data_IF_970122834054
#
_entry.id   IF_970122834054
#
_cell.length_a   1.000
_cell.length_b   1.000
_cell.length_c   1.000
_cell.angle_alpha   90.00
_cell.angle_beta   90.00
_cell.angle_gamma   90.00
#
_symmetry.space_group_name_H-M   'P 1'
#
loop_
_entity.id
_entity.type
_entity.pdbx_description
1 polymer ?
#
# COMPACT_ATOMS: atom_id res chain seq x y z
N UNK A 1 21.12 -7.31 3.08
CA UNK A 1 20.43 -7.22 3.28
C UNK A 1 20.11 -7.01 3.09
N UNK A 2 19.16 -7.04 2.90
CA UNK A 2 18.26 -6.64 3.22
C UNK A 2 17.32 -7.22 3.34
N UNK A 3 16.20 -7.20 3.76
CA UNK A 3 15.41 -7.49 3.75
C UNK A 3 14.11 -6.83 3.10
N UNK A 4 14.13 -7.45 2.88
CA UNK A 4 12.04 -6.94 2.50
C UNK A 4 11.44 -6.90 2.88
N UNK A 5 11.27 -7.57 3.28
CA UNK A 5 9.80 -8.52 4.56
C UNK A 5 9.40 -6.84 5.12
N UNK A 6 10.28 -6.30 5.72
CA UNK A 6 10.69 -5.24 6.49
C UNK A 6 9.90 -4.24 6.45
N UNK A 7 8.85 -3.95 5.72
CA UNK A 7 8.99 -2.12 4.72
C UNK A 7 8.68 -1.85 6.10
N UNK A 8 8.86 -0.59 6.35
CA UNK A 8 8.77 0.57 7.40
C UNK A 8 7.37 1.54 7.21
N UNK A 9 6.74 0.78 6.70
CA UNK A 9 5.10 1.51 6.41
C UNK A 9 4.05 2.05 7.33
N UNK A 10 3.79 2.96 7.45
CA UNK A 10 3.10 4.15 8.41
C UNK A 10 1.88 4.69 7.82
N UNK A 11 0.89 4.82 8.71
CA UNK A 11 -0.27 5.61 8.58
C UNK A 11 0.26 7.30 7.94
N UNK A 12 -0.23 7.27 6.49
CA UNK A 12 -0.05 8.69 5.96
C UNK A 12 0.82 8.44 4.60
N UNK A 13 1.64 7.42 5.13
CA UNK A 13 2.71 6.99 3.83
C UNK A 13 1.85 6.76 2.85
N UNK A 14 2.27 7.31 1.58
CA UNK A 14 1.80 7.09 0.22
C UNK A 14 3.19 6.40 -0.62
N UNK A 15 1.67 4.58 -0.94
CA UNK A 15 2.82 3.65 -1.73
C UNK A 15 2.19 3.53 -2.74
N UNK A 16 3.36 3.24 -3.86
CA UNK A 16 3.49 2.64 -5.46
C UNK A 16 3.23 0.98 -5.70
N UNK A 17 2.11 1.32 -5.67
CA UNK A 17 2.03 -0.47 -6.03
C UNK A 17 2.49 -0.74 -7.20
N UNK A 18 3.15 -2.23 -7.61
CA UNK A 18 3.18 -3.15 -8.64
C UNK A 18 2.12 -2.88 -9.66
N UNK A 19 0.85 -3.60 -9.13
CA UNK A 19 -0.33 -3.56 -10.06
C UNK A 19 -0.99 -2.34 -10.01
N UNK A 20 -1.94 -1.67 -11.16
CA UNK A 20 -2.68 -0.62 -10.66
C UNK A 20 -3.93 -1.11 -10.33
N UNK A 21 -4.93 0.10 -9.76
CA UNK A 21 -5.78 -0.37 -9.12
C UNK A 21 -7.19 -0.41 -10.87
N UNK A 22 -8.48 -0.74 -10.17
CA UNK A 22 -8.86 -0.19 -11.35
C UNK A 22 -8.89 0.26 -12.08
N UNK A 23 -9.22 1.66 -11.81
CA UNK A 23 -9.25 3.36 -12.12
C UNK A 23 -8.50 3.53 -12.18
N UNK A 24 -6.93 3.09 -12.62
CA UNK A 24 -5.96 3.05 -13.33
C UNK A 24 -4.59 3.91 -11.97
N UNK A 25 -4.80 4.49 -11.16
CA UNK A 25 -4.39 4.89 -9.94
C UNK A 25 -3.04 3.56 -9.50
N UNK A 26 -2.01 3.88 -9.17
CA UNK A 26 -0.74 3.23 -8.74
C UNK A 26 -0.39 3.45 -7.35
N UNK A 27 -1.00 5.00 -6.70
CA UNK A 27 -0.29 5.27 -6.01
C UNK A 27 -1.65 5.33 -4.44
N UNK A 28 -1.85 4.95 -3.07
CA UNK A 28 -2.70 4.67 -2.15
C UNK A 28 -1.73 5.32 -0.92
N UNK A 29 -2.56 5.91 -0.58
CA UNK A 29 -2.34 6.83 0.76
C UNK A 29 -2.64 5.29 2.05
N UNK A 30 -2.15 5.26 2.92
CA UNK A 30 -2.11 4.30 3.96
C UNK A 30 -2.64 4.67 4.84
N UNK A 31 -3.92 4.33 5.62
CA UNK A 31 -5.05 4.90 6.48
C UNK A 31 -4.79 4.22 7.90
N UNK A 32 -4.22 2.97 7.64
CA UNK A 32 -3.99 1.98 9.10
C UNK A 32 -3.00 1.17 8.97
N UNK A 33 -2.28 0.66 9.63
CA UNK A 33 -1.39 -0.18 9.62
C UNK A 33 -1.62 -1.01 11.08
N UNK A 34 -1.90 -2.50 10.89
CA UNK A 34 -1.71 -3.48 11.51
C UNK A 34 -1.36 -4.97 10.88
N UNK A 35 -2.35 -5.79 11.26
CA UNK A 35 -2.02 -7.48 10.56
C UNK A 35 -2.50 -7.22 9.29
N UNK A 36 -3.63 -6.02 8.95
CA UNK A 36 -4.15 -5.53 7.30
C UNK A 36 -3.75 -4.32 7.26
N UNK A 37 -3.17 -3.86 6.39
CA UNK A 37 -3.30 -2.42 6.13
C UNK A 37 -4.72 -2.13 5.55
N UNK A 38 -4.93 -1.04 5.74
CA UNK A 38 -6.34 -0.55 5.21
C UNK A 38 -5.56 0.94 4.63
N UNK A 39 -5.56 0.95 3.24
CA UNK A 39 -5.40 2.22 2.41
C UNK A 39 -6.42 2.68 1.52
N UNK A 40 -5.97 3.96 0.83
CA UNK A 40 -7.01 4.59 -0.02
C UNK A 40 -6.48 4.44 -1.23
N UNK A 41 -7.29 4.45 -2.71
CA UNK A 41 -6.79 4.78 -3.23
C UNK A 41 -6.40 6.50 -3.67
N UNK A 42 -5.47 7.36 -4.48
CA UNK A 42 -5.52 8.41 -4.40
C UNK A 42 -6.01 8.78 -5.63
N UNK A 43 -6.68 7.85 -6.84
CA UNK A 43 -6.81 8.15 -7.76
C UNK A 43 -8.96 8.57 -7.83
N UNK A 44 -9.11 7.26 -7.21
CA UNK A 44 -10.59 7.16 -6.95
C UNK A 44 -11.01 7.15 -5.75
N UNK A 45 -10.15 7.38 -4.57
CA UNK A 45 -10.53 7.34 -3.15
C UNK A 45 -10.95 6.08 -2.73
N UNK A 46 -11.69 4.95 -3.06
CA UNK A 46 -11.91 3.90 -2.77
C UNK A 46 -11.06 3.31 -1.55
N UNK A 47 -11.49 3.14 -0.63
CA UNK A 47 -10.62 2.83 0.64
C UNK A 47 -10.50 0.89 0.56
N UNK A 48 -9.70 -0.02 0.70
CA UNK A 48 -9.17 -0.99 0.73
C UNK A 48 -8.76 -1.59 1.56
N UNK A 49 -8.91 -2.64 2.22
CA UNK A 49 -8.48 -3.33 3.70
C UNK A 49 -7.15 -4.63 2.75
N UNK A 50 -6.00 -5.00 2.40
CA UNK A 50 -5.46 -5.61 2.32
C UNK A 50 -4.62 -6.57 3.42
N UNK A 51 -4.69 -7.50 3.35
CA UNK A 51 -3.64 -8.78 4.55
C UNK A 51 -2.31 -8.06 4.33
N UNK A 52 -1.52 -7.67 4.95
CA UNK A 52 -0.22 -7.48 5.47
C UNK A 52 0.97 -7.75 4.27
N UNK A 53 1.38 -9.30 4.28
CA UNK A 53 2.07 -9.78 3.41
C UNK A 53 1.55 -9.68 2.45
N UNK A 54 0.33 -10.01 1.44
CA UNK A 54 -0.09 -9.75 0.82
C UNK A 54 -0.12 -7.60 0.17
N UNK A 55 -0.04 -6.99 0.63
CA UNK A 55 0.21 -5.55 0.42
C UNK A 55 1.83 -5.45 0.15
N UNK A 56 2.37 -6.04 1.25
CA UNK A 56 4.17 -5.75 1.04
C UNK A 56 4.34 -6.25 -0.30
N UNK A 57 4.26 -7.26 -0.62
CA UNK A 57 4.60 -7.87 -2.05
C UNK A 57 3.94 -7.11 -2.96
N UNK A 58 2.80 -6.14 -2.99
CA UNK A 58 2.72 -5.23 -4.37
C UNK A 58 2.88 -4.31 -4.11
N UNK A 59 3.95 -3.46 -2.83
CA UNK A 59 4.62 -2.43 -2.99
C UNK A 59 5.69 -2.07 -3.79
N UNK A 60 5.63 -1.34 -4.38
CA UNK A 60 6.99 -1.22 -5.43
C UNK A 60 7.79 0.29 -4.84
N UNK A 61 7.55 0.82 -3.91
CA UNK A 61 8.24 1.77 -3.08
C UNK A 61 7.36 1.91 -2.37
N UNK A 62 8.05 2.82 -1.38
CA UNK A 62 7.46 4.23 -0.54
C UNK A 62 7.47 5.40 -0.47
N UNK A 63 6.53 6.46 -1.09
CA UNK A 63 6.98 7.53 -2.00
C UNK A 63 7.18 8.61 -0.67
#
# INVERSE_FOLDING_TARGET
>A
MERMSEMDVRVGDVLRMKKPHPCGSLEFTVLRVGMDFKIRCNGCGREVMIPRLKCEKNIKKIL
#
